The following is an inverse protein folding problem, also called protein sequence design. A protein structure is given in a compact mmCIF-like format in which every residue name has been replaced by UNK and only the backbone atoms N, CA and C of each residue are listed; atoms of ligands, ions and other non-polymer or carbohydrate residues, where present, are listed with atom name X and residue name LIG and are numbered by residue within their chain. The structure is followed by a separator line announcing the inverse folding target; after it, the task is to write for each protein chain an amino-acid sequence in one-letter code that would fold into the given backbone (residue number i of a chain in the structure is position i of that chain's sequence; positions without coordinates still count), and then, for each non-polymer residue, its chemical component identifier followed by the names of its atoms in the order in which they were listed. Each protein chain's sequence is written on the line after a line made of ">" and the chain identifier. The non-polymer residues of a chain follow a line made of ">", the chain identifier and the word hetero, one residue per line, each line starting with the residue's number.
data_IF_692756401412
#
_entry.id   IF_692756401412
#
_cell.length_a   1.000
_cell.length_b   1.000
_cell.length_c   1.000
_cell.angle_alpha   90.00
_cell.angle_beta   90.00
_cell.angle_gamma   90.00
#
_symmetry.space_group_name_H-M   'P 1'
#
loop_
_entity.id
_entity.type
_entity.pdbx_description
1 polymer ?
#
# COMPACT_ATOMS: atom_id res chain seq x y z
N UNK A 1 -64.28 -19.78 10.75
CA UNK A 1 -64.62 -20.10 12.18
C UNK A 1 -65.55 -20.82 11.93
N UNK A 2 -65.92 -22.25 11.91
CA UNK A 2 -66.97 -23.09 12.42
C UNK A 2 -67.85 -23.29 14.17
N UNK A 3 -69.01 -22.97 13.94
CA UNK A 3 -69.94 -23.69 15.25
C UNK A 3 -70.18 -25.16 14.74
N UNK A 4 -68.90 -25.44 16.36
CA UNK A 4 -69.29 -27.20 16.26
C UNK A 4 -70.32 -27.88 17.25
N UNK A 5 -70.91 -26.78 18.30
CA UNK A 5 -71.57 -26.97 18.90
C UNK A 5 -73.04 -27.19 18.42
N UNK A 6 -74.40 -26.79 19.66
CA UNK A 6 -75.67 -27.48 19.17
C UNK A 6 -76.60 -26.23 19.71
N UNK A 7 -75.90 -24.96 20.04
CA UNK A 7 -76.70 -23.60 20.17
C UNK A 7 -76.43 -22.53 19.30
N UNK A 8 -76.81 -21.97 18.94
CA UNK A 8 -76.24 -20.28 17.92
C UNK A 8 -75.78 -19.85 19.06
N UNK A 9 -74.19 -19.45 18.44
CA UNK A 9 -73.63 -18.27 18.80
C UNK A 9 -74.10 -16.52 18.41
N UNK A 10 -73.46 -15.60 19.38
CA UNK A 10 -73.96 -14.30 18.67
C UNK A 10 -72.28 -13.68 19.08
N UNK A 11 -72.54 -12.67 18.71
CA UNK A 11 -71.12 -11.63 18.41
C UNK A 11 -69.96 -12.54 18.51
N UNK A 12 -69.77 -13.10 17.34
CA UNK A 12 -68.31 -13.93 16.74
C UNK A 12 -67.27 -12.94 16.83
N UNK A 13 -66.20 -13.10 17.18
CA UNK A 13 -65.04 -12.28 16.74
C UNK A 13 -64.12 -13.16 17.13
N UNK A 14 -62.58 -12.63 16.44
CA UNK A 14 -61.60 -13.81 16.44
C UNK A 14 -59.83 -12.68 17.53
N UNK A 15 -59.90 -13.18 18.41
CA UNK A 15 -58.79 -12.43 18.97
C UNK A 15 -57.42 -12.72 18.04
N UNK A 16 -56.86 -12.00 17.54
CA UNK A 16 -55.77 -12.89 16.76
C UNK A 16 -54.64 -12.11 17.32
N UNK A 17 -53.10 -12.83 17.24
CA UNK A 17 -52.13 -12.63 18.21
C UNK A 17 -50.53 -12.98 17.25
N UNK A 18 -50.10 -11.30 17.02
CA UNK A 18 -48.88 -11.91 16.07
C UNK A 18 -47.95 -12.12 17.62
N UNK A 19 -46.62 -13.28 17.35
CA UNK A 19 -45.87 -12.72 18.39
C UNK A 19 -44.61 -12.32 18.06
N UNK A 20 -43.81 -11.43 19.23
CA UNK A 20 -43.21 -10.57 18.72
C UNK A 20 -41.87 -11.36 18.35
N UNK A 21 -41.12 -10.92 17.60
CA UNK A 21 -41.16 -9.39 17.24
C UNK A 21 -42.64 -8.78 16.47
N UNK A 22 -43.48 -9.30 15.74
CA UNK A 22 -44.16 -9.21 14.97
C UNK A 22 -45.44 -8.27 15.69
N UNK A 23 -45.58 -7.31 15.02
CA UNK A 23 -46.99 -6.29 15.99
C UNK A 23 -46.76 -4.64 15.33
N UNK A 24 -48.06 -4.40 15.94
CA UNK A 24 -49.37 -5.03 16.85
C UNK A 24 -50.02 -5.50 15.88
N UNK A 25 -51.18 -6.31 17.01
CA UNK A 25 -52.24 -7.58 16.40
C UNK A 25 -53.50 -6.97 15.30
N UNK A 26 -53.19 -7.43 14.15
CA UNK A 26 -53.97 -7.51 13.40
C UNK A 26 -55.75 -6.99 13.81
N UNK A 27 -56.22 -6.40 13.02
CA UNK A 27 -57.66 -5.96 13.56
C UNK A 27 -58.60 -7.44 12.72
N UNK A 28 -59.04 -8.01 13.34
CA UNK A 28 -59.87 -8.84 12.38
C UNK A 28 -61.51 -8.57 12.64
N UNK A 29 -61.92 -8.13 11.30
CA UNK A 29 -63.13 -7.91 10.82
C UNK A 29 -63.98 -9.47 10.42
N UNK A 30 -65.12 -10.14 11.30
CA UNK A 30 -66.08 -11.00 11.01
C UNK A 30 -67.44 -10.36 10.43
N UNK A 31 -67.88 -10.67 9.48
CA UNK A 31 -69.46 -10.69 9.13
C UNK A 31 -70.30 -10.83 10.54
N UNK A 32 -71.19 -9.88 10.00
CA UNK A 32 -71.97 -9.46 11.29
C UNK A 32 -73.37 -10.62 11.35
N UNK A 33 -73.63 -10.96 12.13
CA UNK A 33 -74.85 -12.19 12.14
C UNK A 33 -74.53 -13.39 12.77
N UNK A 34 -76.02 -14.32 13.09
CA UNK A 34 -75.43 -15.36 14.70
C UNK A 34 -74.84 -16.47 13.54
N UNK A 35 -74.28 -17.30 14.52
CA UNK A 35 -73.53 -18.19 13.88
C UNK A 35 -74.55 -19.50 14.32
N UNK A 36 -75.51 -19.79 13.34
CA UNK A 36 -75.98 -21.35 13.90
C UNK A 36 -75.20 -22.11 13.78
N UNK A 37 -75.51 -23.58 14.40
CA UNK A 37 -75.25 -24.92 14.60
C UNK A 37 -74.82 -25.50 13.65
N UNK A 38 -73.59 -25.74 13.04
CA UNK A 38 -72.66 -26.59 12.06
C UNK A 38 -72.17 -25.25 10.90
N UNK A 39 -72.85 -24.10 10.69
CA UNK A 39 -72.65 -22.64 10.48
C UNK A 39 -71.21 -22.75 10.93
N UNK A 40 -70.75 -21.86 9.17
CA UNK A 40 -69.38 -21.09 9.28
C UNK A 40 -69.24 -20.03 8.86
N UNK A 41 -68.01 -19.19 8.87
CA UNK A 41 -67.76 -17.80 9.01
C UNK A 41 -66.61 -17.44 8.47
N UNK A 42 -66.15 -16.89 7.71
CA UNK A 42 -64.75 -16.20 7.52
C UNK A 42 -64.94 -15.06 7.25
N UNK A 43 -63.44 -14.87 8.64
CA UNK A 43 -63.41 -13.52 8.90
C UNK A 43 -62.09 -13.02 8.30
N UNK A 44 -61.64 -12.01 8.21
CA UNK A 44 -60.61 -11.10 7.40
C UNK A 44 -59.71 -10.28 7.87
N UNK A 45 -58.39 -10.00 8.27
CA UNK A 45 -57.18 -8.94 8.61
C UNK A 45 -57.27 -8.20 7.48
N UNK A 46 -56.78 -7.12 7.85
CA UNK A 46 -55.65 -6.24 6.98
C UNK A 46 -54.78 -6.70 7.08
N UNK A 47 -54.13 -6.58 5.76
CA UNK A 47 -52.36 -7.07 5.45
C UNK A 47 -51.56 -6.55 6.65
N UNK A 48 -50.65 -7.84 6.89
CA UNK A 48 -49.76 -7.09 7.79
C UNK A 48 -48.30 -6.75 7.33
N UNK A 49 -47.57 -5.51 6.95
CA UNK A 49 -46.53 -5.22 6.84
C UNK A 49 -45.47 -5.82 7.64
N UNK A 50 -44.82 -6.96 7.12
CA UNK A 50 -43.25 -6.90 7.22
C UNK A 50 -42.00 -6.59 8.11
N UNK A 51 -42.18 -5.91 9.06
CA UNK A 51 -40.53 -5.19 9.25
C UNK A 51 -39.47 -5.57 9.31
N UNK A 52 -38.13 -5.08 9.55
CA UNK A 52 -37.16 -5.41 9.68
C UNK A 52 -36.63 -6.76 10.96
N UNK A 53 -37.50 -6.24 11.92
CA UNK A 53 -37.45 -7.21 13.02
C UNK A 53 -37.96 -8.61 12.65
N UNK A 54 -39.20 -8.49 11.63
CA UNK A 54 -39.57 -9.88 11.15
C UNK A 54 -38.65 -10.33 10.21
N UNK A 55 -38.12 -9.70 9.41
CA UNK A 55 -37.08 -10.18 8.92
C UNK A 55 -35.73 -10.95 9.42
N UNK A 56 -35.22 -10.08 10.68
CA UNK A 56 -34.10 -10.48 11.45
C UNK A 56 -35.09 -11.61 11.98
N UNK A 57 -35.63 -12.19 12.22
CA UNK A 57 -36.03 -13.31 13.09
C UNK A 57 -36.49 -14.12 12.18
N UNK A 58 -36.38 -13.53 10.79
CA UNK A 58 -36.55 -15.18 10.09
C UNK A 58 -37.81 -15.52 9.33
N UNK A 59 -38.92 -15.16 10.10
CA UNK A 59 -40.45 -15.59 10.37
C UNK A 59 -41.45 -14.59 11.15
N UNK A 60 -42.75 -14.80 10.44
CA UNK A 60 -43.96 -14.01 11.34
C UNK A 60 -44.88 -15.21 11.41
N UNK A 61 -44.61 -15.33 13.32
CA UNK A 61 -45.72 -16.19 13.92
C UNK A 61 -47.17 -15.49 14.17
N UNK A 62 -47.73 -16.13 13.89
CA UNK A 62 -48.91 -15.76 14.18
C UNK A 62 -50.20 -16.73 14.89
N UNK A 63 -50.94 -16.42 16.11
CA UNK A 63 -52.21 -17.27 16.78
C UNK A 63 -53.40 -16.39 16.48
N UNK A 64 -54.31 -17.29 16.78
CA UNK A 64 -55.52 -16.62 16.18
C UNK A 64 -56.43 -17.66 17.18
N UNK A 65 -57.38 -17.06 18.06
CA UNK A 65 -58.53 -18.00 18.49
C UNK A 65 -59.97 -16.68 18.78
N UNK A 66 -60.90 -17.78 18.31
CA UNK A 66 -61.92 -17.73 17.98
C UNK A 66 -63.14 -17.54 18.59
N UNK A 67 -63.93 -16.16 19.43
CA UNK A 67 -65.03 -16.33 20.52
C UNK A 67 -65.93 -16.13 19.84
N UNK A 68 -67.46 -16.79 21.00
CA UNK A 68 -68.99 -16.38 20.61
C UNK A 68 -69.72 -16.46 21.35
N UNK A 69 -70.70 -15.62 22.04
CA UNK A 69 -71.31 -15.39 23.19
C UNK A 69 -72.56 -16.77 22.83
N UNK A 70 -72.85 -17.54 23.54
CA UNK A 70 -74.46 -18.16 23.88
C UNK A 70 -75.29 -17.45 24.04
N UNK A 71 -76.31 -17.52 23.96
CA UNK A 71 -77.87 -16.62 24.12
C UNK A 71 -78.01 -16.27 25.21
N UNK A 72 -77.30 -16.88 26.55
CA UNK A 72 -77.37 -16.85 27.56
C UNK A 72 -76.07 -15.72 28.16
N UNK A 73 -75.23 -15.08 26.84
CA UNK A 73 -74.04 -14.07 27.17
C UNK A 73 -72.86 -14.88 27.20
N UNK A 74 -72.81 -16.35 27.60
CA UNK A 74 -71.38 -17.12 28.53
C UNK A 74 -70.29 -17.23 26.70
N UNK A 75 -69.30 -16.43 26.86
CA UNK A 75 -68.41 -16.82 25.69
C UNK A 75 -67.83 -17.94 25.50
N UNK A 76 -67.67 -18.17 24.43
CA UNK A 76 -67.12 -19.89 23.98
C UNK A 76 -65.93 -19.20 23.21
N UNK A 77 -64.51 -19.38 23.63
CA UNK A 77 -63.56 -19.63 23.36
C UNK A 77 -63.18 -20.97 22.49
N UNK A 78 -62.67 -20.74 21.10
CA UNK A 78 -62.01 -22.23 20.31
C UNK A 78 -60.72 -22.11 21.01
N UNK A 79 -60.04 -23.62 20.56
CA UNK A 79 -58.47 -23.54 20.98
C UNK A 79 -57.79 -23.18 19.81
N UNK A 80 -56.82 -22.03 20.38
CA UNK A 80 -55.90 -21.48 19.28
C UNK A 80 -55.22 -22.37 17.91
N UNK A 81 -55.27 -21.39 16.92
CA UNK A 81 -54.54 -21.83 16.09
C UNK A 81 -53.39 -20.96 15.20
N UNK A 82 -51.98 -21.83 15.32
CA UNK A 82 -51.20 -21.25 14.77
C UNK A 82 -50.61 -21.24 13.45
N UNK A 83 -50.12 -20.00 12.70
CA UNK A 83 -49.32 -20.23 11.22
C UNK A 83 -48.11 -19.36 11.53
N UNK A 84 -46.65 -19.59 10.99
CA UNK A 84 -45.52 -19.24 11.14
C UNK A 84 -45.46 -19.15 9.28
N UNK A 85 -45.57 -17.84 9.03
CA UNK A 85 -44.73 -17.55 7.49
C UNK A 85 -43.18 -17.44 7.33
N UNK A 86 -42.62 -18.12 6.99
CA UNK A 86 -41.07 -17.49 6.98
C UNK A 86 -40.85 -16.16 5.85
N UNK A 87 -39.68 -15.45 6.15
CA UNK A 87 -39.03 -14.27 5.50
C UNK A 87 -38.37 -14.52 4.98
N UNK A 88 -38.14 -14.05 3.97
CA UNK A 88 -37.22 -14.36 3.00
C UNK A 88 -36.11 -13.79 3.52
N UNK A 89 -34.90 -14.61 3.79
CA UNK A 89 -33.51 -14.00 4.07
C UNK A 89 -32.08 -14.54 3.49
N UNK A 90 -31.50 -13.68 3.01
CA UNK A 90 -30.15 -13.55 2.72
C UNK A 90 -28.85 -12.63 3.42
N UNK A 91 -28.08 -13.59 3.44
CA UNK A 91 -26.85 -13.29 3.86
C UNK A 91 -26.23 -12.83 2.83
N UNK A 92 -25.27 -11.21 3.23
CA UNK A 92 -24.00 -10.94 2.39
C UNK A 92 -23.59 -9.83 3.04
N UNK A 93 -22.17 -9.98 3.07
CA UNK A 93 -20.95 -8.28 3.45
C UNK A 93 -20.20 -8.52 2.33
N UNK A 94 -19.96 -7.26 1.78
CA UNK A 94 -18.40 -6.28 1.24
C UNK A 94 -17.47 -5.87 1.82
N UNK A 95 -16.44 -5.89 1.62
CA UNK A 95 -15.94 -5.27 1.98
C UNK A 95 -14.85 -4.17 0.68
N UNK A 96 -14.74 -3.09 0.64
CA UNK A 96 -14.07 -2.16 -0.07
C UNK A 96 -12.23 -2.00 0.65
N UNK A 97 -11.56 -1.93 0.36
CA UNK A 97 -10.32 -1.47 0.97
C UNK A 97 -9.41 -0.49 -0.40
N UNK A 98 -9.51 0.36 0.46
CA UNK A 98 -8.53 1.42 -0.34
C UNK A 98 -6.75 1.16 0.12
N UNK A 99 -5.96 1.54 -1.36
CA UNK A 99 -4.77 1.35 -1.35
C UNK A 99 -3.59 2.55 -0.39
N UNK A 100 -4.45 3.31 0.02
CA UNK A 100 -3.52 4.72 0.20
C UNK A 100 -3.04 4.39 1.75
N UNK A 101 -1.21 4.18 1.41
CA UNK A 101 0.23 4.12 2.53
C UNK A 101 0.10 5.12 3.26
N UNK A 102 -0.70 6.45 3.11
CA UNK A 102 -0.53 7.37 3.49
C UNK A 102 -1.62 7.48 5.19
N UNK A 103 -1.16 8.28 6.07
CA UNK A 103 -1.39 8.32 7.34
C UNK A 103 -3.24 8.40 7.25
N UNK A 104 -3.99 9.03 6.52
CA UNK A 104 -5.33 8.75 6.21
C UNK A 104 -6.12 7.19 6.97
N UNK A 105 -6.08 7.28 7.79
CA UNK A 105 -6.61 5.71 8.46
C UNK A 105 -8.27 5.67 8.57
N UNK A 106 -8.59 5.87 6.74
CA UNK A 106 -9.92 5.61 6.16
C UNK A 106 -10.25 4.64 4.96
N UNK A 107 -9.68 3.28 5.51
CA UNK A 107 -8.73 2.15 4.03
C UNK A 107 -10.19 1.43 4.08
N UNK A 108 -11.22 0.98 5.15
CA UNK A 108 -12.29 0.28 4.95
C UNK A 108 -13.40 0.48 5.11
N UNK A 109 -14.42 0.44 4.01
CA UNK A 109 -15.65 0.35 3.86
C UNK A 109 -16.34 -1.18 4.06
N UNK A 110 -17.24 -1.24 5.10
CA UNK A 110 -17.76 -2.62 5.10
C UNK A 110 -19.46 -2.20 4.58
N UNK A 111 -19.75 -2.79 3.97
CA UNK A 111 -21.41 -2.88 3.66
C UNK A 111 -22.18 -4.10 3.33
N UNK A 112 -23.15 -4.25 4.16
CA UNK A 112 -24.60 -5.06 4.60
C UNK A 112 -25.28 -5.00 2.83
N UNK A 113 -24.67 -6.93 2.01
CA UNK A 113 -25.10 -6.73 0.99
C UNK A 113 -26.76 -7.52 0.79
N UNK A 114 -26.85 -8.16 1.98
CA UNK A 114 -27.93 -9.71 2.91
C UNK A 114 -29.18 -8.27 2.99
N UNK A 115 -29.88 -8.82 3.57
CA UNK A 115 -31.74 -8.97 3.95
C UNK A 115 -31.73 -8.54 5.58
N UNK A 116 -30.88 -9.59 6.47
CA UNK A 116 -31.13 -9.62 8.03
C UNK A 116 -29.49 -8.34 8.33
N UNK A 117 -30.46 -7.37 9.45
CA UNK A 117 -29.46 -6.90 9.73
C UNK A 117 -28.02 -7.71 10.65
N UNK A 118 -26.98 -7.25 10.47
CA UNK A 118 -25.53 -7.61 10.77
C UNK A 118 -24.99 -7.36 12.35
N UNK A 119 -24.27 -7.62 13.26
CA UNK A 119 -23.87 -7.25 14.46
C UNK A 119 -22.24 -7.61 14.39
N UNK A 120 -21.56 -7.03 15.24
CA UNK A 120 -20.39 -7.01 15.53
C UNK A 120 -19.30 -7.06 14.51
N UNK A 121 -19.39 -5.96 13.50
CA UNK A 121 -18.83 -5.81 12.27
C UNK A 121 -17.63 -5.97 12.97
N UNK A 122 -16.51 -6.76 12.31
CA UNK A 122 -15.26 -6.78 12.04
C UNK A 122 -14.36 -6.80 11.04
N UNK A 123 -12.92 -6.34 10.93
CA UNK A 123 -12.31 -6.42 9.44
C UNK A 123 -10.64 -7.44 10.45
N UNK A 124 -10.17 -8.49 9.71
CA UNK A 124 -9.26 -8.76 9.51
C UNK A 124 -8.39 -8.55 8.40
N UNK A 125 -7.26 -8.04 8.83
CA UNK A 125 -6.24 -7.39 7.91
C UNK A 125 -5.03 -8.25 8.03
N UNK A 126 -4.38 -8.89 6.69
CA UNK A 126 -3.00 -9.34 6.41
C UNK A 126 -2.58 -8.50 5.41
N UNK A 127 -1.28 -8.52 6.35
CA UNK A 127 0.22 -8.29 5.49
C UNK A 127 0.34 -9.34 5.06
N UNK A 128 1.32 -9.31 3.82
CA UNK A 128 2.22 -9.96 3.06
C UNK A 128 3.15 -10.31 3.54
N UNK A 129 4.23 -10.94 3.75
CA UNK A 129 5.59 -11.11 3.78
C UNK A 129 5.93 -10.33 2.64
N UNK A 130 7.64 -9.72 2.68
CA UNK A 130 8.47 -9.10 3.90
C UNK A 130 7.62 -8.15 4.78
N UNK A 131 6.31 -7.56 4.36
CA UNK A 131 5.63 -6.61 4.73
C UNK A 131 5.06 -6.98 6.37
N UNK A 132 4.93 -6.42 7.69
CA UNK A 132 4.14 -6.88 8.99
C UNK A 132 4.78 -6.34 9.57
N UNK A 133 4.20 -6.14 11.53
CA UNK A 133 3.46 -7.48 11.48
C UNK A 133 2.37 -6.32 11.09
N UNK A 134 0.79 -7.41 10.95
CA UNK A 134 -0.71 -6.99 10.47
C UNK A 134 -1.25 -5.22 11.49
N UNK A 135 -2.00 -4.13 10.60
CA UNK A 135 -2.74 -3.22 11.17
C UNK A 135 -3.92 -4.17 12.05
N UNK A 136 -3.93 -2.97 13.06
CA UNK A 136 -4.89 -3.06 14.07
C UNK A 136 -6.31 -2.42 13.15
N UNK A 137 -7.06 -3.11 12.79
CA UNK A 137 -8.45 -1.92 12.08
C UNK A 137 -9.50 -2.05 13.04
N UNK A 138 -9.93 -1.07 13.75
CA UNK A 138 -11.03 -0.76 14.54
C UNK A 138 -12.32 -0.26 13.66
N UNK A 139 -14.02 -1.04 14.31
CA UNK A 139 -14.42 -0.41 12.80
C UNK A 139 -15.69 0.31 14.35
N UNK A 140 -16.56 1.47 13.89
CA UNK A 140 -17.26 1.78 14.54
C UNK A 140 -18.37 0.73 15.32
N UNK A 141 -18.70 0.55 16.42
CA UNK A 141 -19.73 -0.13 17.38
C UNK A 141 -21.27 0.48 16.55
N UNK A 142 -22.16 -0.81 16.58
CA UNK A 142 -23.11 -0.87 15.99
C UNK A 142 -23.76 -1.64 15.16
N UNK A 143 -25.22 -1.88 14.65
CA UNK A 143 -25.84 -2.48 14.00
C UNK A 143 -25.20 -2.10 12.83
N UNK A 144 -25.08 -2.97 11.76
CA UNK A 144 -25.10 -3.03 10.40
C UNK A 144 -26.30 -3.58 9.34
N UNK A 145 -27.58 -2.20 9.64
CA UNK A 145 -28.83 -2.59 8.61
C UNK A 145 -28.66 -3.27 7.09
N UNK A 146 -29.33 -4.59 6.39
CA UNK A 146 -29.24 -4.02 5.45
C UNK A 146 -29.49 -3.12 4.36
N UNK A 147 -28.37 -2.62 2.93
CA UNK A 147 -27.78 -1.64 2.40
C UNK A 147 -26.87 -0.41 3.26
N UNK A 148 -26.94 -0.48 4.19
CA UNK A 148 -25.97 0.15 5.14
C UNK A 148 -24.46 -0.42 5.06
N UNK A 149 -23.68 1.13 5.12
CA UNK A 149 -22.19 1.15 4.84
C UNK A 149 -21.54 1.74 6.07
N UNK A 150 -20.38 1.10 6.92
CA UNK A 150 -19.36 1.60 7.92
C UNK A 150 -18.17 1.65 7.27
N UNK A 151 -17.44 2.68 8.05
CA UNK A 151 -16.39 2.52 7.55
C UNK A 151 -15.24 2.55 8.76
N UNK A 152 -14.51 1.60 8.45
CA UNK A 152 -13.52 1.63 9.86
C UNK A 152 -12.36 1.75 9.07
N UNK A 153 -11.26 2.04 10.59
CA UNK A 153 -10.02 2.90 10.25
C UNK A 153 -9.67 1.79 10.88
N UNK A 154 -7.53 2.12 10.54
CA UNK A 154 -6.52 1.17 10.89
C UNK A 154 -5.46 1.89 11.44
N UNK A 155 -4.70 1.51 12.43
CA UNK A 155 -3.64 1.52 12.78
C UNK A 155 -2.45 2.35 11.36
N UNK A 156 -1.40 3.05 11.20
CA UNK A 156 -0.65 3.29 10.58
C UNK A 156 0.44 2.35 10.35
N UNK A 157 0.67 1.94 9.10
CA UNK A 157 1.77 1.16 8.54
C UNK A 157 2.98 1.64 8.70
N UNK A 158 3.86 1.58 9.04
CA UNK A 158 5.44 2.23 8.92
C UNK A 158 6.29 1.21 8.01
N UNK A 159 6.62 1.43 6.55
CA UNK A 159 6.85 0.91 5.71
C UNK A 159 8.87 0.84 5.90
N UNK A 160 9.27 -0.23 5.96
CA UNK A 160 10.37 -0.65 6.39
C UNK A 160 11.35 -1.10 4.97
N UNK A 161 12.83 -1.05 5.72
CA UNK A 161 13.75 -1.73 4.12
C UNK A 161 13.04 -2.61 3.30
N UNK A 162 12.81 -3.89 3.70
CA UNK A 162 12.57 -4.93 3.46
C UNK A 162 11.29 -4.51 2.13
N UNK A 163 10.09 -3.57 2.62
CA UNK A 163 9.18 -3.28 1.97
C UNK A 163 9.81 -2.12 0.13
N UNK A 164 10.52 -1.85 0.52
CA UNK A 164 11.51 -0.78 -0.28
C UNK A 164 12.29 -1.76 -1.21
N UNK A 165 12.66 -2.76 -0.98
CA UNK A 165 13.73 -3.98 -1.43
C UNK A 165 12.88 -4.77 -2.25
N UNK A 166 11.33 -5.03 -1.81
CA UNK A 166 10.23 -5.48 -2.49
C UNK A 166 9.87 -4.70 -3.37
N UNK A 167 9.56 -3.59 -3.32
CA UNK A 167 9.02 -2.89 -4.18
C UNK A 167 7.27 -2.45 -3.75
N UNK A 168 6.79 -3.04 -2.94
CA UNK A 168 5.42 -2.54 -2.71
C UNK A 168 4.94 -3.56 -1.50
N UNK A 169 4.12 -2.87 -0.81
CA UNK A 169 3.55 -3.74 0.23
C UNK A 169 1.78 -4.03 -0.11
N UNK A 170 2.00 -5.60 -0.22
CA UNK A 170 1.21 -6.09 -0.89
C UNK A 170 -0.20 -6.45 0.68
N UNK A 171 -1.58 -5.82 0.70
CA UNK A 171 -2.40 -6.03 1.93
C UNK A 171 -3.98 -7.02 1.27
N UNK A 172 -3.90 -7.67 2.16
CA UNK A 172 -5.16 -8.57 2.17
C UNK A 172 -6.22 -8.10 3.38
N UNK A 173 -7.64 -7.91 3.01
CA UNK A 173 -8.73 -7.89 4.32
C UNK A 173 -10.04 -8.72 3.93
N UNK A 174 -9.93 -8.78 5.40
CA UNK A 174 -11.93 -9.59 5.41
C UNK A 174 -12.68 -8.89 6.04
N UNK A 175 -13.73 -8.55 5.60
CA UNK A 175 -14.85 -8.77 7.00
C UNK A 175 -15.61 -9.26 7.33
N UNK A 176 -16.03 -9.47 8.39
CA UNK A 176 -16.53 -10.35 9.35
C UNK A 176 -17.91 -9.58 10.40
N UNK A 177 -19.31 -10.14 9.78
CA UNK A 177 -20.51 -9.76 10.76
C UNK A 177 -21.52 -11.15 11.34
N UNK A 178 -22.07 -10.76 12.14
CA UNK A 178 -22.91 -11.93 13.14
C UNK A 178 -24.82 -11.48 12.76
N UNK A 179 -24.79 -12.18 11.67
CA UNK A 179 -26.56 -12.25 11.98
C UNK A 179 -27.25 -12.64 13.28
N UNK A 180 -28.61 -12.25 13.52
CA UNK A 180 -29.28 -11.76 14.34
C UNK A 180 -29.47 -12.77 15.21
N UNK A 181 -29.17 -14.66 14.76
CA UNK A 181 -29.04 -15.97 14.85
C UNK A 181 -27.91 -16.04 15.21
N UNK A 182 -26.56 -15.69 15.26
CA UNK A 182 -25.34 -16.10 15.39
C UNK A 182 -24.35 -16.45 14.47
N UNK A 183 -25.07 -16.67 13.66
CA UNK A 183 -24.18 -17.03 12.34
C UNK A 183 -23.22 -16.00 11.55
N UNK A 184 -21.90 -16.55 10.88
CA UNK A 184 -20.97 -15.95 10.82
C UNK A 184 -21.15 -15.24 9.24
N UNK A 185 -21.03 -14.50 8.78
CA UNK A 185 -21.08 -14.01 7.71
C UNK A 185 -19.93 -12.96 7.21
N UNK A 186 -18.95 -14.22 6.44
CA UNK A 186 -17.63 -12.89 5.93
C UNK A 186 -17.74 -12.14 4.43
N UNK A 187 -17.07 -11.11 4.08
CA UNK A 187 -16.78 -10.76 3.00
C UNK A 187 -15.86 -11.45 1.83
N UNK A 188 -15.96 -11.74 0.61
CA UNK A 188 -14.81 -11.63 0.14
C UNK A 188 -14.04 -10.78 0.25
N UNK A 189 -12.32 -11.08 0.30
CA UNK A 189 -11.14 -10.72 0.41
C UNK A 189 -11.25 -9.70 -0.55
N UNK A 190 -10.51 -8.02 0.12
CA UNK A 190 -10.33 -7.50 -0.70
C UNK A 190 -8.54 -6.95 -0.53
N UNK A 191 -7.92 -6.91 -1.81
CA UNK A 191 -6.60 -7.08 -1.92
C UNK A 191 -5.96 -5.79 -2.31
N UNK A 192 -5.09 -4.98 -1.80
CA UNK A 192 -4.53 -3.67 -2.45
C UNK A 192 -3.12 -4.26 -2.55
N UNK A 193 -2.49 -3.68 -3.47
CA UNK A 193 -0.91 -3.98 -3.58
C UNK A 193 -0.69 -1.85 -3.52
N UNK A 194 0.59 -1.70 -2.64
CA UNK A 194 1.02 -0.42 -2.70
C UNK A 194 2.21 -0.20 -2.77
N UNK A 195 2.63 0.23 -3.99
CA UNK A 195 4.71 0.93 -4.60
C UNK A 195 4.92 1.60 -3.07
N UNK A 196 6.15 0.79 -3.08
CA UNK A 196 7.27 1.61 -2.60
C UNK A 196 7.98 2.59 -3.33
N UNK A 197 7.89 4.16 -2.82
CA UNK A 197 8.73 4.56 -3.95
C UNK A 197 10.43 4.21 -3.71
N UNK A 198 11.39 4.19 -4.86
CA UNK A 198 12.27 3.79 -4.60
C UNK A 198 13.29 4.76 -5.77
N UNK A 199 14.69 4.62 -5.34
CA UNK A 199 15.49 5.26 -6.57
C UNK A 199 16.58 4.05 -5.92
N UNK A 200 17.20 3.90 -7.49
CA UNK A 200 18.35 3.45 -7.95
C UNK A 200 19.76 4.26 -7.95
N UNK A 201 20.55 3.60 -7.38
CA UNK A 201 21.78 4.57 -7.64
C UNK A 201 23.21 4.39 -7.14
N UNK A 202 24.27 4.26 -7.60
CA UNK A 202 25.51 3.57 -7.32
C UNK A 202 27.01 4.39 -7.41
N UNK A 203 27.65 4.89 -6.54
CA UNK A 203 29.04 5.73 -6.80
C UNK A 203 30.39 4.97 -6.53
N UNK A 204 31.16 5.29 -7.66
CA UNK A 204 32.58 4.57 -7.66
C UNK A 204 33.45 6.03 -7.17
N UNK A 205 34.08 5.95 -6.10
CA UNK A 205 35.66 6.72 -6.63
C UNK A 205 36.70 5.62 -6.45
N UNK A 206 37.90 5.87 -7.20
CA UNK A 206 38.98 5.28 -7.15
C UNK A 206 39.99 5.98 -6.92
N UNK A 207 41.21 5.59 -6.37
CA UNK A 207 42.00 5.94 -6.03
C UNK A 207 43.20 5.03 -5.85
N UNK A 208 44.96 5.57 -6.44
CA UNK A 208 45.83 4.84 -6.29
C UNK A 208 46.65 4.86 -5.10
N UNK A 209 47.77 4.03 -4.77
CA UNK A 209 48.53 4.19 -3.66
C UNK A 209 49.82 3.26 -4.25
N UNK A 210 51.15 3.86 -4.22
CA UNK A 210 52.26 3.25 -4.08
C UNK A 210 52.38 2.18 -2.57
N UNK A 211 52.32 1.45 -3.22
CA UNK A 211 52.74 0.26 -1.66
C UNK A 211 54.40 -0.11 -1.06
N UNK A 212 54.93 -0.54 -2.74
CA UNK A 212 56.14 -0.76 -2.40
C UNK A 212 56.93 0.39 -3.55
N UNK A 213 57.49 1.02 -3.03
CA UNK A 213 58.50 2.22 -3.43
C UNK A 213 59.75 1.56 -2.61
N UNK A 214 60.58 0.80 -3.91
CA UNK A 214 62.04 0.30 -3.37
C UNK A 214 62.88 1.40 -3.13
N UNK A 215 63.04 2.90 -3.90
CA UNK A 215 63.92 3.87 -3.68
C UNK A 215 63.63 4.99 -2.31
N UNK A 216 62.24 4.80 -2.01
CA UNK A 216 61.81 5.70 -1.71
C UNK A 216 62.08 7.08 -1.83
N UNK A 217 61.81 7.17 -3.03
CA UNK A 217 61.41 8.73 -3.60
C UNK A 217 60.37 9.29 -3.85
N UNK A 218 59.39 8.55 -3.40
CA UNK A 218 57.97 9.02 -3.88
C UNK A 218 57.30 8.52 -4.75
N UNK A 219 57.93 8.28 -5.91
CA UNK A 219 57.36 8.01 -7.49
C UNK A 219 57.46 6.27 -7.80
N UNK A 220 56.79 6.20 -8.82
CA UNK A 220 56.75 5.12 -9.61
C UNK A 220 57.83 4.73 -10.45
N UNK A 221 58.35 3.16 -9.65
CA UNK A 221 59.62 3.36 -11.05
C UNK A 221 59.31 1.91 -11.91
N UNK A 222 60.10 1.04 -12.01
CA UNK A 222 60.10 -0.03 -12.59
C UNK A 222 60.54 -1.27 -11.47
N UNK A 223 59.19 -1.74 -11.19
CA UNK A 223 59.29 -2.76 -9.93
C UNK A 223 58.69 -2.66 -9.07
N UNK A 224 58.37 -1.28 -9.32
CA UNK A 224 57.56 -0.95 -7.90
C UNK A 224 55.83 -1.49 -7.53
N UNK A 225 55.58 -1.15 -6.94
CA UNK A 225 53.78 -2.27 -6.68
C UNK A 225 53.07 -0.72 -6.10
N UNK A 226 51.53 -0.65 -6.94
CA UNK A 226 50.63 0.17 -7.04
C UNK A 226 49.05 -0.45 -6.46
N UNK A 227 49.04 -0.67 -5.30
CA UNK A 227 47.29 -1.22 -5.22
C UNK A 227 46.24 -0.02 -5.21
N UNK A 228 45.28 -0.40 -5.40
CA UNK A 228 43.68 0.40 -6.20
C UNK A 228 43.05 0.44 -5.09
N UNK A 229 42.26 1.38 -4.41
CA UNK A 229 41.07 1.46 -3.45
C UNK A 229 40.02 1.95 -4.60
N UNK A 230 39.12 1.07 -3.86
CA UNK A 230 37.71 1.41 -4.44
C UNK A 230 36.58 1.41 -3.77
N UNK A 231 36.33 2.78 -3.44
CA UNK A 231 34.76 3.46 -2.42
C UNK A 231 33.65 3.21 -3.56
N UNK A 232 32.93 2.17 -2.59
CA UNK A 232 31.50 1.79 -3.57
C UNK A 232 30.19 2.63 -2.22
N UNK A 233 29.43 3.19 -2.86
CA UNK A 233 28.44 3.66 -2.21
C UNK A 233 27.18 3.18 -3.07
N UNK A 234 26.21 3.08 -1.93
CA UNK A 234 24.75 3.23 -2.73
C UNK A 234 24.04 3.83 -2.01
N UNK A 235 23.85 5.07 -3.57
CA UNK A 235 23.06 6.04 -3.61
C UNK A 235 21.47 6.29 -3.93
N UNK A 236 21.01 4.94 -3.99
CA UNK A 236 19.60 4.65 -4.04
C UNK A 236 19.23 4.51 -2.29
N UNK A 237 17.93 3.69 -2.87
CA UNK A 237 16.94 3.69 -1.49
C UNK A 237 16.84 1.75 -1.55
N UNK A 238 17.22 1.16 -2.81
CA UNK A 238 17.21 -0.06 -2.31
C UNK A 238 18.24 -1.16 -2.40
N UNK A 239 18.59 -2.02 -1.33
CA UNK A 239 19.69 -2.80 -0.90
C UNK A 239 20.26 -3.19 -2.39
N UNK A 240 21.76 -3.53 -2.52
CA UNK A 240 21.91 -3.50 -3.57
C UNK A 240 22.90 -5.12 -3.20
N UNK A 241 22.55 -6.43 -4.22
CA UNK A 241 23.61 -6.99 -3.79
C UNK A 241 24.61 -7.63 -5.13
N UNK A 242 24.94 -8.81 -4.51
CA UNK A 242 26.27 -9.14 -5.59
C UNK A 242 26.97 -7.78 -6.17
N UNK A 243 27.42 -6.91 -5.23
CA UNK A 243 28.19 -6.07 -5.33
C UNK A 243 29.70 -5.92 -5.78
N UNK A 244 29.94 -5.80 -7.07
CA UNK A 244 31.53 -6.43 -7.87
C UNK A 244 31.68 -4.96 -8.49
N UNK A 245 33.29 -4.94 -8.29
CA UNK A 245 34.33 -3.90 -9.37
C UNK A 245 35.10 -4.63 -10.59
N UNK A 246 34.31 -4.00 -11.43
CA UNK A 246 35.10 -4.30 -12.92
C UNK A 246 36.16 -3.58 -13.12
N UNK A 247 37.05 -3.60 -12.99
CA UNK A 247 38.59 -3.25 -13.04
C UNK A 247 39.14 -3.26 -14.69
N UNK A 248 39.52 -2.12 -14.95
CA UNK A 248 40.18 -1.61 -16.05
C UNK A 248 41.65 -1.05 -16.60
N UNK A 249 43.24 -1.98 -16.41
CA UNK A 249 43.69 -1.32 -16.87
C UNK A 249 43.67 -0.96 -18.14
N UNK A 250 44.33 0.65 -18.38
CA UNK A 250 44.42 0.95 -19.62
C UNK A 250 45.78 0.64 -20.49
N UNK A 251 45.82 0.01 -21.72
CA UNK A 251 47.17 -0.19 -22.17
C UNK A 251 48.03 0.98 -22.19
N UNK A 252 49.44 0.78 -22.38
CA UNK A 252 50.08 -0.60 -22.33
C UNK A 252 50.02 -1.13 -21.25
N UNK A 253 49.47 -0.62 -19.70
CA UNK A 253 48.96 -1.50 -18.59
C UNK A 253 48.54 -2.67 -18.93
N UNK A 254 48.71 -4.23 -18.23
CA UNK A 254 47.92 -5.02 -17.98
C UNK A 254 48.12 -6.10 -17.44
N UNK A 255 47.67 -7.55 -17.43
CA UNK A 255 45.89 -7.57 -17.42
C UNK A 255 45.17 -6.55 -16.42
N UNK A 256 43.76 -6.80 -15.81
CA UNK A 256 42.77 -6.35 -14.89
C UNK A 256 43.66 -7.11 -13.86
N UNK A 257 43.69 -6.12 -12.33
CA UNK A 257 43.85 -6.57 -11.13
C UNK A 257 42.89 -7.56 -10.89
N UNK A 258 42.70 -8.32 -9.61
CA UNK A 258 41.88 -8.40 -8.82
C UNK A 258 41.09 -7.75 -8.14
N UNK A 259 40.25 -7.43 -7.75
CA UNK A 259 38.97 -6.73 -6.64
C UNK A 259 38.67 -7.50 -5.50
N UNK A 260 38.75 -7.32 -4.34
CA UNK A 260 38.31 -7.66 -3.40
C UNK A 260 37.42 -6.97 -2.76
N UNK A 261 36.17 -7.38 -2.43
CA UNK A 261 35.05 -6.37 -1.48
C UNK A 261 34.72 -7.30 0.02
N UNK A 262 34.15 -6.34 0.83
CA UNK A 262 34.66 -6.90 2.30
C UNK A 262 33.39 -7.92 2.33
N UNK A 263 32.46 -7.21 1.56
CA UNK A 263 30.45 -7.90 1.44
C UNK A 263 30.28 -7.74 0.07
N UNK A 264 29.11 -8.61 -0.58
CA UNK A 264 28.40 -8.48 -1.80
C UNK A 264 27.44 -7.38 -1.71
N UNK A 265 26.67 -7.33 -0.23
CA UNK A 265 25.35 -6.54 -0.38
C UNK A 265 25.99 -4.89 0.34
N UNK A 266 25.20 -4.13 -0.14
CA UNK A 266 24.95 -2.51 0.11
C UNK A 266 23.97 -2.22 0.36
N UNK A 267 23.65 -1.62 1.05
CA UNK A 267 22.35 -1.09 2.23
C UNK A 267 22.31 0.34 1.29
N UNK A 268 21.07 0.83 1.51
CA UNK A 268 21.04 2.30 1.27
C UNK A 268 21.66 3.17 1.82
N UNK A 269 22.12 4.19 1.39
CA UNK A 269 23.55 5.32 1.36
C UNK A 269 24.55 4.92 2.82
N UNK A 270 24.60 3.58 2.50
CA UNK A 270 26.29 3.02 3.31
C UNK A 270 27.10 3.05 1.98
N UNK A 271 28.51 2.87 2.41
CA UNK A 271 30.19 2.56 1.58
C UNK A 271 30.57 1.57 2.00
N UNK A 272 30.71 1.26 1.23
CA UNK A 272 32.51 -0.23 0.96
C UNK A 272 33.59 0.08 0.68
N UNK A 273 34.60 -0.30 1.09
CA UNK A 273 35.73 -0.04 0.06
C UNK A 273 36.48 -1.31 0.02
N UNK A 274 36.73 -1.83 -1.20
CA UNK A 274 36.97 -2.87 -1.93
C UNK A 274 38.57 -2.77 -2.24
N UNK A 275 39.12 -3.68 -2.59
CA UNK A 275 40.98 -3.36 -2.94
C UNK A 275 41.59 -4.54 -3.61
N UNK A 276 42.27 -4.06 -4.28
CA UNK A 276 42.78 -4.71 -5.60
C UNK A 276 44.12 -5.42 -5.25
N UNK A 277 44.71 -6.72 -5.70
CA UNK A 277 46.13 -6.88 -5.87
C UNK A 277 46.79 -6.13 -6.10
N UNK A 278 48.42 -5.64 -5.50
CA UNK A 278 49.28 -4.88 -6.05
C UNK A 278 49.65 -5.31 -7.77
N UNK A 279 49.90 -3.94 -8.30
CA UNK A 279 50.04 -3.83 -9.97
C UNK A 279 51.35 -3.69 -9.67
N UNK A 280 52.36 -4.32 -10.44
CA UNK A 280 53.91 -4.14 -10.66
C UNK A 280 54.00 -3.40 -11.82
N UNK A 281 54.75 -2.16 -11.63
CA UNK A 281 54.61 -1.11 -12.25
C UNK A 281 56.24 -1.85 -13.83
N UNK A 282 56.06 -1.71 -14.67
CA UNK A 282 56.22 -2.26 -16.31
C UNK A 282 57.27 -1.48 -16.71
N UNK A 283 58.29 -1.78 -17.52
CA UNK A 283 58.63 -1.06 -18.98
C UNK A 283 58.03 0.09 -19.65
N UNK A 284 56.60 -1.00 -20.00
CA UNK A 284 55.94 0.01 -21.12
C UNK A 284 55.21 1.16 -20.27
N UNK A 285 54.64 1.53 -18.97
CA UNK A 285 54.31 2.21 -18.27
C UNK A 285 55.32 2.73 -17.47
N UNK A 286 56.60 2.79 -18.11
CA UNK A 286 57.50 4.14 -17.41
C UNK A 286 57.71 4.75 -18.84
N UNK A 287 57.37 4.02 -19.98
CA UNK A 287 57.69 4.40 -21.61
C UNK A 287 56.41 5.51 -21.61
N UNK A 288 55.07 4.83 -21.45
CA UNK A 288 54.16 5.79 -21.23
C UNK A 288 53.77 6.80 -20.40
N UNK A 289 55.11 7.00 -19.27
CA UNK A 289 54.92 8.04 -18.04
C UNK A 289 53.69 7.88 -17.19
N UNK A 290 52.83 6.95 -17.70
CA UNK A 290 51.86 7.01 -16.27
C UNK A 290 51.09 5.63 -16.71
N UNK A 291 50.25 4.56 -15.63
CA UNK A 291 49.26 4.10 -15.27
C UNK A 291 48.38 4.80 -15.13
N UNK A 292 47.64 4.30 -16.25
CA UNK A 292 45.84 4.76 -15.96
C UNK A 292 45.05 3.53 -16.05
N UNK A 293 43.74 3.52 -14.98
CA UNK A 293 43.57 2.57 -14.75
C UNK A 293 42.18 2.94 -14.45
N UNK A 294 40.76 2.59 -14.96
CA UNK A 294 39.58 3.26 -14.89
C UNK A 294 38.78 1.22 -14.51
N UNK A 295 37.48 2.25 -13.69
CA UNK A 295 36.76 1.05 -13.11
C UNK A 295 35.15 1.19 -13.30
N UNK A 296 34.42 0.59 -13.20
CA UNK A 296 32.94 0.39 -13.03
C UNK A 296 32.54 -0.51 -11.81
N UNK A 297 31.67 0.10 -10.85
CA UNK A 297 31.19 -0.83 -9.93
C UNK A 297 29.98 -1.66 -10.32
N UNK A 298 29.23 -2.77 -10.32
CA UNK A 298 27.66 -3.40 -10.46
C UNK A 298 27.49 -3.88 -9.37
N UNK A 299 25.93 -3.54 -9.01
CA UNK A 299 24.97 -4.31 -8.25
C UNK A 299 23.73 -4.74 -8.58
N UNK A 300 23.13 -5.10 -7.84
CA UNK A 300 22.09 -6.09 -8.23
C UNK A 300 20.68 -5.62 -7.40
N UNK A 301 19.49 -5.04 -7.51
CA UNK A 301 18.46 -4.83 -6.82
C UNK A 301 17.59 -6.24 -6.57
N UNK A 302 17.30 -6.91 -5.22
CA UNK A 302 16.61 -7.85 -5.10
C UNK A 302 16.48 -8.30 -6.30
N UNK A 303 15.09 -7.74 -7.24
CA UNK A 303 14.54 -8.28 -8.30
C UNK A 303 15.43 -8.22 -9.33
N UNK A 304 16.73 -8.30 -9.58
CA UNK A 304 17.62 -8.82 -10.36
C UNK A 304 18.41 -7.65 -11.31
N UNK A 305 18.12 -6.18 -11.06
CA UNK A 305 18.48 -5.47 -12.70
C UNK A 305 19.76 -4.68 -11.80
N UNK A 306 20.22 -4.70 -12.52
CA UNK A 306 21.80 -4.22 -12.66
C UNK A 306 21.15 -2.09 -12.43
N UNK A 307 22.40 -2.25 -11.29
CA UNK A 307 22.54 -0.95 -11.16
C UNK A 307 24.22 -0.82 -11.24
N UNK A 308 25.02 -0.16 -12.51
CA UNK A 308 26.08 0.02 -12.37
C UNK A 308 26.43 1.16 -12.31
N UNK A 309 27.26 2.06 -11.08
CA UNK A 309 28.25 3.15 -11.15
C UNK A 309 28.32 3.91 -12.27
N UNK A 310 29.07 5.40 -11.83
CA UNK A 310 29.41 5.96 -12.33
C UNK A 310 31.28 5.28 -12.64
N UNK A 311 31.68 5.18 -13.96
CA UNK A 311 32.72 5.34 -14.34
C UNK A 311 34.03 5.69 -13.85
N UNK A 312 35.21 5.41 -12.56
CA UNK A 312 35.86 6.12 -12.03
C UNK A 312 36.87 5.52 -12.45
N UNK A 313 38.39 6.90 -12.60
CA UNK A 313 39.57 6.67 -12.86
C UNK A 313 40.73 7.46 -11.95
N UNK A 314 41.61 6.72 -11.85
CA UNK A 314 42.79 7.41 -11.66
C UNK A 314 44.27 7.29 -12.62
N UNK A 315 45.40 8.13 -12.71
CA UNK A 315 46.75 8.11 -13.59
C UNK A 315 47.42 8.00 -12.26
N UNK A 316 48.49 7.20 -12.32
CA UNK A 316 49.66 7.12 -11.56
C UNK A 316 51.27 7.45 -12.67
N UNK A 317 51.48 8.44 -12.55
CA UNK A 317 52.54 9.05 -12.93
C UNK A 317 54.15 8.33 -12.72
N UNK A 318 54.66 7.56 -13.83
CA UNK A 318 55.73 7.06 -13.37
C UNK A 318 57.20 7.99 -13.81
N UNK A 319 58.52 7.77 -13.13
CA UNK A 319 59.78 8.31 -13.34
C UNK A 319 60.02 8.96 -15.13
N UNK A 320 59.38 7.94 -16.04
CA UNK A 320 59.75 8.23 -17.39
C UNK A 320 59.73 9.57 -17.88
N UNK A 321 59.34 10.78 -17.10
CA UNK A 321 59.59 12.47 -17.75
C UNK A 321 60.27 13.19 -17.14
N UNK A 322 61.36 12.34 -16.04
CA UNK A 322 62.54 12.95 -15.67
C UNK A 322 63.74 12.95 -16.59
N UNK A 323 63.93 12.25 -17.46
CA UNK A 323 64.97 12.02 -18.19
C UNK A 323 65.01 12.36 -19.38
N UNK A 324 63.96 12.88 -20.30
CA UNK A 324 63.50 13.20 -21.42
C UNK A 324 63.65 14.55 -22.01
N UNK A 325 63.98 15.63 -20.58
CA UNK A 325 63.91 16.66 -21.03
C UNK A 325 64.94 18.04 -19.62
N UNK A 326 66.37 18.08 -20.42
CA UNK A 326 66.62 18.84 -19.54
C UNK A 326 66.25 20.07 -20.00
N UNK A 327 65.50 20.85 -18.76
CA UNK A 327 65.09 22.26 -18.51
C UNK A 327 63.90 22.42 -18.37
N UNK A 328 63.94 23.16 -17.31
CA UNK A 328 62.20 24.37 -16.64
C UNK A 328 61.81 23.69 -15.96
N UNK A 329 61.72 23.81 -14.40
CA UNK A 329 60.22 23.45 -13.88
C UNK A 329 59.09 24.45 -14.53
N UNK A 330 57.85 23.96 -14.58
CA UNK A 330 56.49 24.50 -13.88
C UNK A 330 55.59 23.55 -13.47
N UNK A 331 55.36 24.68 -12.76
CA UNK A 331 54.29 24.27 -10.94
C UNK A 331 53.12 23.01 -11.77
N UNK A 332 52.63 22.05 -11.04
CA UNK A 332 51.18 21.36 -11.92
C UNK A 332 50.31 21.96 -10.83
N UNK A 333 49.29 22.78 -11.42
CA UNK A 333 47.61 22.99 -10.73
C UNK A 333 47.01 21.24 -10.83
N UNK A 334 46.35 21.20 -9.75
CA UNK A 334 45.54 20.33 -9.52
C UNK A 334 44.31 20.56 -10.38
N UNK A 335 43.83 19.57 -11.42
CA UNK A 335 42.69 19.38 -12.38
C UNK A 335 41.75 18.96 -11.76
N UNK A 336 40.76 19.49 -10.76
CA UNK A 336 39.47 19.13 -10.34
C UNK A 336 38.65 19.22 -11.61
N UNK A 337 37.80 18.33 -12.03
CA UNK A 337 36.71 18.15 -13.86
C UNK A 337 35.69 19.15 -13.45
N UNK A 338 35.84 19.72 -14.38
CA UNK A 338 34.25 20.61 -14.89
C UNK A 338 33.80 19.71 -16.05
N UNK A 339 33.00 19.23 -16.49
CA UNK A 339 32.69 18.88 -17.61
C UNK A 339 31.95 19.84 -18.92
N UNK A 340 32.59 19.52 -19.59
CA UNK A 340 32.12 20.86 -21.18
C UNK A 340 31.29 20.56 -21.49
N UNK A 341 29.89 21.14 -21.38
CA UNK A 341 28.52 21.13 -22.51
C UNK A 341 29.13 21.55 -23.35
N UNK A 342 28.71 21.15 -24.59
CA UNK A 342 28.59 21.84 -26.18
C UNK A 342 28.02 22.90 -26.13
N UNK A 343 28.36 24.24 -26.72
CA UNK A 343 27.56 25.21 -27.21
C UNK A 343 28.21 25.39 -28.71
N UNK A 344 27.26 25.23 -29.66
CA UNK A 344 27.54 25.33 -30.88
C UNK A 344 26.53 27.01 -31.30
N UNK A 345 26.71 27.95 -31.69
CA UNK A 345 25.78 28.97 -32.54
C UNK A 345 26.27 30.48 -32.39
N UNK A 346 26.93 31.13 -33.41
CA UNK A 346 26.33 32.53 -33.72
C UNK A 346 26.06 33.67 -32.63
N UNK A 347 26.55 34.98 -33.19
CA UNK A 347 27.40 35.67 -33.91
C UNK A 347 27.48 37.19 -33.85
N UNK A 348 28.73 37.64 -33.52
CA UNK A 348 29.02 39.23 -33.97
C UNK A 348 28.19 40.35 -33.47
N UNK A 349 29.11 41.45 -34.06
CA UNK A 349 28.50 43.13 -33.52
C UNK A 349 27.11 43.32 -32.56
N UNK A 350 27.49 45.18 -31.86
CA UNK A 350 28.68 46.09 -32.19
C UNK A 350 28.20 46.61 -31.24
N UNK A 351 29.56 47.32 -30.78
CA UNK A 351 29.49 48.76 -29.75
C UNK A 351 28.40 49.59 -29.75
N UNK A 352 28.11 49.92 -28.61
CA UNK A 352 27.30 51.22 -28.02
C UNK A 352 27.63 51.85 -26.54
N UNK A 353 28.07 53.24 -26.58
CA UNK A 353 28.14 53.74 -25.24
C UNK A 353 26.96 54.38 -24.51
N UNK A 354 26.69 54.30 -23.84
CA UNK A 354 26.79 55.58 -22.74
C UNK A 354 25.52 55.83 -22.11
N UNK A 355 25.51 56.22 -20.52
CA UNK A 355 24.40 56.89 -20.09
C UNK A 355 23.26 57.24 -19.59
N UNK A 356 22.59 56.96 -18.81
CA UNK A 356 21.06 57.94 -18.36
C UNK A 356 21.22 57.38 -17.20
N UNK A 357 20.81 58.22 -15.70
CA UNK A 357 19.83 58.41 -14.78
C UNK A 357 18.40 58.82 -15.66
N UNK A 358 17.32 58.02 -14.85
CA UNK A 358 16.24 58.88 -14.09
C UNK A 358 15.08 58.15 -13.73
N UNK A 359 14.48 58.15 -12.48
CA UNK A 359 13.70 57.91 -11.84
C UNK A 359 11.85 58.31 -12.64
N UNK A 360 10.98 58.02 -12.72
CA UNK A 360 9.63 58.00 -12.65
C UNK A 360 8.67 57.30 -12.20
N UNK A 361 8.45 57.00 -10.77
CA UNK A 361 7.43 55.70 -9.96
C UNK A 361 6.24 56.32 -10.87
N UNK A 362 4.76 55.28 -10.99
CA UNK A 362 3.46 55.85 -10.59
C UNK A 362 2.36 54.37 -10.15
N UNK A 363 2.18 54.87 -8.69
CA UNK A 363 1.13 54.60 -8.53
C UNK A 363 -0.78 54.39 -9.05
N UNK A 364 -0.91 52.69 -9.24
CA UNK A 364 -2.54 53.41 -9.54
C UNK A 364 -2.91 51.74 -8.53
N UNK A 365 -3.97 51.39 -7.44
CA UNK A 365 -5.04 51.91 -7.25
C UNK A 365 -6.23 51.08 -7.91
N UNK A 366 -7.07 50.31 -6.68
CA UNK A 366 -8.29 49.91 -6.79
C UNK A 366 -8.63 49.47 -8.32
N UNK A 367 -9.01 48.42 -8.12
CA UNK A 367 -11.27 48.23 -8.46
C UNK A 367 -11.98 47.16 -7.29
N UNK A 368 -12.53 47.55 -6.14
CA UNK A 368 -13.55 46.91 -5.31
C UNK A 368 -14.59 46.71 -6.49
N UNK A 369 -15.25 45.51 -6.53
CA UNK A 369 -16.70 45.33 -6.50
C UNK A 369 -17.36 44.05 -6.87
N UNK A 370 -17.58 43.33 -5.48
CA UNK A 370 -19.12 43.19 -4.92
C UNK A 370 -19.29 41.74 -4.31
#
# INVERSE_FOLDING_TARGET
>A
MKNTGTVTLHDVTVADQLVAPAGPAVTVTCPTGDLAPGASVTCTSLPYAVTQADVDAGSVANTATAHGLTPGGTDVPSNPSGTTTPTPTSTGLSLVKSAALTTDANNFVVKNTGTVTLHDVTVADQLVAPAGPAVTVTCPAGDLAPGASVTCTSSPYAVTQADVDAGSVANTATAHGLTPGGGHVPSKPSDTETPTASTLGMKLVKSAHLTLDANHDGAAELGDEVTYRFAVTNTGSVTLHHVKVDDQLVAPAGPAVAVTCPTSTLAPGTSMTCASSPYTITQADVDAGSVANMATAHGRTPAGEDVPSNQSGVRTPTIGDRLAFGGVARGVLAFTGSNAITLAGLGLLALGLGLGLTFVGRRRRSQETR
#
